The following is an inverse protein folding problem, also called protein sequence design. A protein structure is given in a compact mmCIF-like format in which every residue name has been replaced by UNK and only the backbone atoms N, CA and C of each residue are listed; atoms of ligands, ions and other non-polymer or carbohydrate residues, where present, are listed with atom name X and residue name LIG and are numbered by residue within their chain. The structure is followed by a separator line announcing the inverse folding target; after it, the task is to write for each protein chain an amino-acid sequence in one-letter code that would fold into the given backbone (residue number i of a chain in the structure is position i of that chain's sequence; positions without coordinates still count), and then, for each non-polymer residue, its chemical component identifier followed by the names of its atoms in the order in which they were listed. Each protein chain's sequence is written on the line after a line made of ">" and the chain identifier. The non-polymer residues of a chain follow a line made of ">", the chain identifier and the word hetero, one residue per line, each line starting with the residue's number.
data_IF_379786726192
#
_entry.id   IF_379786726192
#
_cell.length_a   1.000
_cell.length_b   1.000
_cell.length_c   1.000
_cell.angle_alpha   90.00
_cell.angle_beta   90.00
_cell.angle_gamma   90.00
#
_symmetry.space_group_name_H-M   'P 1'
#
loop_
_entity.id
_entity.type
_entity.pdbx_description
1 polymer ?
2 non-polymer ?
3 non-polymer ?
4 non-polymer ?
5 water ?
#
# COMPACT_ATOMS: atom_id res chain seq x y z
N UNK A 6 25.39 -17.06 -12.42
CA UNK A 6 25.26 -15.89 -13.28
C UNK A 6 25.27 -14.55 -12.47
N UNK A 7 26.15 -14.36 -11.45
CA UNK A 7 26.16 -13.09 -10.70
C UNK A 7 26.34 -11.86 -11.60
N UNK A 8 25.59 -10.79 -11.28
CA UNK A 8 25.59 -9.54 -12.02
C UNK A 8 25.45 -8.35 -11.06
N UNK A 9 25.89 -7.14 -11.49
CA UNK A 9 25.75 -5.91 -10.70
C UNK A 9 24.26 -5.64 -10.47
N UNK A 10 23.42 -6.10 -11.43
CA UNK A 10 21.98 -5.95 -11.46
C UNK A 10 21.27 -6.79 -10.37
N UNK A 11 21.91 -7.86 -9.84
CA UNK A 11 21.30 -8.74 -8.82
C UNK A 11 20.75 -7.97 -7.63
N UNK A 12 21.56 -7.05 -7.14
CA UNK A 12 21.19 -6.22 -5.98
C UNK A 12 20.47 -4.94 -6.41
N UNK A 13 20.37 -4.70 -7.73
CA UNK A 13 19.72 -3.52 -8.29
C UNK A 13 18.26 -3.76 -8.50
N UNK A 14 17.45 -3.04 -7.75
CA UNK A 14 16.01 -3.08 -7.88
C UNK A 14 15.52 -1.94 -8.76
N UNK A 15 14.34 -2.08 -9.36
CA UNK A 15 13.71 -0.96 -10.06
C UNK A 15 12.62 -0.46 -9.14
N UNK A 17 9.49 2.27 -8.37
CA UNK A 17 8.42 3.12 -8.88
C UNK A 17 8.05 4.08 -7.77
N UNK A 18 7.91 5.36 -8.10
CA UNK A 18 7.53 6.36 -7.12
C UNK A 18 6.29 7.10 -7.60
N UNK A 19 5.21 6.95 -6.85
CA UNK A 19 3.97 7.70 -7.07
C UNK A 19 4.03 8.99 -6.26
N UNK A 20 3.33 10.02 -6.74
CA UNK A 20 3.31 11.36 -6.16
C UNK A 20 1.97 12.05 -6.27
N UNK A 21 1.86 13.23 -5.63
CA UNK A 21 0.77 14.16 -5.90
C UNK A 21 1.34 15.17 -6.87
N UNK A 22 0.55 15.56 -7.88
CA UNK A 22 1.04 16.44 -8.94
C UNK A 22 0.53 17.89 -8.83
N UNK A 23 0.05 18.34 -7.64
CA UNK A 23 -0.41 19.73 -7.40
C UNK A 23 0.75 20.72 -7.47
N UNK A 24 1.98 20.22 -7.34
CA UNK A 24 3.19 21.03 -7.39
C UNK A 24 3.94 20.81 -8.69
N UNK A 25 5.25 20.55 -8.59
CA UNK A 25 6.17 20.37 -9.72
C UNK A 25 6.31 18.92 -10.19
N UNK A 26 5.70 17.94 -9.49
CA UNK A 26 5.82 16.56 -9.92
C UNK A 26 5.13 16.30 -11.26
N UNK A 27 5.78 15.52 -12.15
CA UNK A 27 5.19 15.15 -13.44
C UNK A 27 4.22 13.98 -13.27
N UNK A 28 4.45 13.17 -12.24
CA UNK A 28 3.61 12.01 -11.97
C UNK A 28 4.37 10.86 -11.37
N UNK A 29 4.76 9.89 -12.21
CA UNK A 29 5.48 8.70 -11.72
C UNK A 29 6.94 8.83 -12.07
N UNK A 30 7.81 8.53 -11.11
CA UNK A 30 9.24 8.56 -11.31
C UNK A 30 9.79 7.18 -11.08
N UNK A 31 10.78 6.78 -11.89
CA UNK A 31 11.42 5.48 -11.73
C UNK A 31 12.90 5.64 -11.48
N UNK A 32 13.45 4.72 -10.68
CA UNK A 32 14.85 4.74 -10.23
C UNK A 32 15.43 3.36 -10.15
N UNK A 33 16.75 3.26 -10.26
CA UNK A 33 17.42 2.03 -9.91
C UNK A 33 17.80 2.19 -8.44
N UNK A 34 17.59 1.18 -7.60
CA UNK A 34 17.98 1.28 -6.19
C UNK A 34 18.80 0.05 -5.80
N UNK A 35 20.03 0.25 -5.29
CA UNK A 35 20.85 -0.88 -4.91
C UNK A 35 20.57 -1.27 -3.45
N UNK A 36 19.97 -2.46 -3.23
CA UNK A 36 19.58 -2.91 -1.87
C UNK A 36 20.79 -3.44 -1.06
N UNK A 37 22.01 -3.36 -1.59
CA UNK A 37 23.20 -3.78 -0.81
C UNK A 37 24.01 -2.54 -0.42
N UNK A 38 23.87 -1.43 -1.17
CA UNK A 38 24.63 -0.19 -0.89
C UNK A 38 23.78 1.06 -0.59
N UNK A 39 22.50 1.07 -1.00
CA UNK A 39 21.66 2.24 -0.77
C UNK A 39 21.76 3.33 -1.82
N UNK A 40 22.58 3.09 -2.85
CA UNK A 40 22.76 4.03 -3.97
C UNK A 40 21.56 3.97 -4.92
N UNK A 41 21.21 5.11 -5.52
CA UNK A 41 20.13 5.16 -6.47
C UNK A 41 20.50 5.94 -7.71
N UNK A 42 19.75 5.70 -8.76
CA UNK A 42 19.93 6.31 -10.04
C UNK A 42 18.58 6.62 -10.69
N UNK A 43 18.31 7.89 -11.13
CA UNK A 43 17.04 8.16 -11.83
C UNK A 43 17.02 7.45 -13.19
N UNK A 44 15.86 6.92 -13.58
CA UNK A 44 15.77 6.23 -14.86
C UNK A 44 14.85 6.99 -15.79
N UNK A 45 13.58 7.14 -15.40
CA UNK A 45 12.63 7.78 -16.28
C UNK A 45 11.51 8.38 -15.47
N UNK A 46 10.51 8.90 -16.15
CA UNK A 46 9.33 9.44 -15.50
C UNK A 46 8.17 9.36 -16.46
N UNK A 47 6.96 9.46 -15.94
CA UNK A 47 5.75 9.42 -16.74
C UNK A 47 4.83 10.52 -16.29
N UNK A 48 4.32 11.31 -17.24
CA UNK A 48 3.36 12.37 -16.97
C UNK A 48 2.01 11.70 -16.74
N UNK A 49 1.56 11.76 -15.48
CA UNK A 49 0.32 11.14 -14.96
C UNK A 49 -0.22 12.02 -13.85
N UNK A 50 -1.52 12.29 -13.81
CA UNK A 50 -2.08 13.13 -12.77
C UNK A 50 -2.39 12.37 -11.49
N UNK A 51 -1.91 12.90 -10.34
CA UNK A 51 -2.08 12.36 -8.99
C UNK A 51 -2.00 10.81 -8.93
N UNK A 52 -0.88 10.23 -9.38
CA UNK A 52 -0.70 8.77 -9.24
C UNK A 52 -0.24 8.44 -7.81
N UNK A 53 -1.15 8.65 -6.83
CA UNK A 53 -0.76 8.55 -5.42
C UNK A 53 -0.54 7.12 -4.91
N UNK A 54 -0.99 6.15 -5.69
CA UNK A 54 -0.76 4.75 -5.39
C UNK A 54 -0.63 4.03 -6.70
N UNK A 55 0.26 3.09 -6.75
CA UNK A 55 0.48 2.30 -7.95
C UNK A 55 0.99 0.92 -7.58
N UNK A 56 0.86 0.01 -8.52
CA UNK A 56 1.33 -1.36 -8.35
C UNK A 56 1.85 -1.90 -9.63
N UNK A 57 2.89 -2.74 -9.54
CA UNK A 57 3.30 -3.48 -10.74
C UNK A 57 2.47 -4.76 -10.85
N UNK A 58 2.35 -5.30 -12.05
CA UNK A 58 1.75 -6.62 -12.17
C UNK A 58 2.78 -7.62 -11.58
N UNK A 59 2.34 -8.84 -11.26
CA UNK A 59 3.24 -9.83 -10.66
C UNK A 59 4.42 -10.19 -11.58
N UNK A 60 4.26 -10.14 -12.91
CA UNK A 60 5.35 -10.44 -13.87
C UNK A 60 6.23 -9.19 -14.17
N UNK A 61 5.86 -8.06 -13.60
CA UNK A 61 6.56 -6.78 -13.75
C UNK A 61 6.48 -6.15 -15.13
N UNK A 62 5.56 -6.63 -15.98
CA UNK A 62 5.42 -6.13 -17.34
C UNK A 62 4.43 -4.97 -17.45
N UNK A 63 3.61 -4.76 -16.41
CA UNK A 63 2.61 -3.70 -16.39
C UNK A 63 2.61 -2.99 -15.08
N UNK A 64 2.18 -1.74 -15.10
CA UNK A 64 2.01 -0.94 -13.91
C UNK A 64 0.61 -0.34 -13.95
N UNK A 65 -0.06 -0.31 -12.79
CA UNK A 65 -1.38 0.29 -12.70
C UNK A 65 -1.34 1.33 -11.65
N UNK A 66 -1.88 2.52 -11.93
CA UNK A 66 -1.88 3.59 -10.94
C UNK A 66 -3.25 4.16 -10.78
N UNK A 67 -3.52 4.69 -9.59
CA UNK A 67 -4.76 5.44 -9.44
C UNK A 67 -4.49 6.81 -10.06
N UNK A 68 -5.56 7.58 -10.28
CA UNK A 68 -5.53 9.01 -10.61
C UNK A 68 -6.44 9.59 -9.54
N UNK A 69 -5.85 10.07 -8.44
CA UNK A 69 -6.63 10.44 -7.27
C UNK A 69 -7.21 11.85 -7.39
N UNK A 70 -8.48 11.88 -7.81
CA UNK A 70 -9.27 13.08 -8.00
C UNK A 70 -10.60 12.94 -7.32
N UNK A 71 -11.10 14.08 -6.78
CA UNK A 71 -12.32 14.23 -5.96
C UNK A 71 -13.60 14.21 -6.78
N UNK A 72 -13.52 14.43 -8.10
CA UNK A 72 -14.69 14.44 -8.96
C UNK A 72 -14.52 13.45 -10.13
N UNK A 73 -15.07 13.78 -11.32
CA UNK A 73 -15.14 12.98 -12.56
C UNK A 73 -13.80 12.53 -13.14
N UNK A 74 -12.65 13.09 -12.70
CA UNK A 74 -11.34 12.70 -13.22
C UNK A 74 -10.80 11.46 -12.48
N UNK A 75 -11.53 10.96 -11.46
CA UNK A 75 -11.09 9.77 -10.69
C UNK A 75 -10.98 8.57 -11.61
N UNK A 76 -9.79 7.94 -11.65
CA UNK A 76 -9.55 6.90 -12.62
C UNK A 76 -8.40 5.98 -12.24
N UNK A 77 -8.14 4.99 -13.10
CA UNK A 77 -6.98 4.10 -13.03
C UNK A 77 -6.30 4.14 -14.37
N UNK A 78 -4.96 4.22 -14.37
CA UNK A 78 -4.17 4.21 -15.60
C UNK A 78 -3.40 2.91 -15.66
N UNK A 79 -3.31 2.32 -16.86
CA UNK A 79 -2.56 1.11 -17.11
C UNK A 79 -1.39 1.41 -18.01
N UNK A 80 -0.22 0.90 -17.67
CA UNK A 80 1.01 1.15 -18.42
C UNK A 80 1.75 -0.12 -18.75
N UNK A 81 2.41 -0.17 -19.91
CA UNK A 81 3.39 -1.22 -20.17
C UNK A 81 4.69 -0.77 -19.47
N UNK A 82 5.33 -1.67 -18.77
CA UNK A 82 6.54 -1.32 -18.01
C UNK A 82 7.73 -2.11 -18.50
N UNK A 83 8.86 -1.41 -18.66
CA UNK A 83 10.13 -2.03 -19.03
C UNK A 83 11.05 -1.82 -17.84
N UNK A 84 11.21 -2.85 -16.98
CA UNK A 84 11.93 -2.83 -15.71
C UNK A 84 13.41 -2.41 -15.87
N UNK A 85 14.04 -2.80 -17.00
CA UNK A 85 15.45 -2.46 -17.26
C UNK A 85 15.64 -0.98 -17.61
N UNK A 86 14.76 -0.41 -18.45
CA UNK A 86 14.84 0.99 -18.87
C UNK A 86 14.10 1.90 -17.88
N UNK A 87 13.19 1.32 -17.09
CA UNK A 87 12.38 2.04 -16.13
C UNK A 87 11.32 2.87 -16.82
N UNK A 88 10.97 2.53 -18.06
CA UNK A 88 10.03 3.33 -18.85
C UNK A 88 8.63 2.82 -18.68
N UNK A 89 7.68 3.77 -18.68
CA UNK A 89 6.25 3.50 -18.59
C UNK A 89 5.58 3.98 -19.86
N UNK A 90 4.78 3.14 -20.49
CA UNK A 90 4.08 3.55 -21.71
C UNK A 90 2.62 3.37 -21.49
N UNK A 91 1.90 4.47 -21.34
CA UNK A 91 0.46 4.42 -21.10
C UNK A 91 -0.24 3.58 -22.15
N UNK A 92 -1.13 2.70 -21.68
CA UNK A 92 -1.96 1.88 -22.56
C UNK A 92 -3.34 2.49 -22.63
N UNK A 93 -3.95 2.73 -21.45
CA UNK A 93 -5.26 3.36 -21.37
C UNK A 93 -5.59 3.75 -19.95
N UNK A 94 -6.75 4.41 -19.78
CA UNK A 94 -7.28 4.89 -18.52
C UNK A 94 -8.75 4.53 -18.45
N UNK A 95 -9.27 4.27 -17.25
CA UNK A 95 -10.69 3.98 -17.07
C UNK A 95 -11.16 4.68 -15.80
N UNK A 96 -12.38 5.18 -15.80
CA UNK A 96 -12.94 5.91 -14.66
C UNK A 96 -13.37 4.95 -13.55
N UNK A 97 -13.13 5.35 -12.29
CA UNK A 97 -13.51 4.51 -11.15
C UNK A 97 -14.97 4.68 -10.79
N UNK A 99 -15.98 6.56 -8.55
CA UNK A 99 -15.84 6.65 -7.10
C UNK A 99 -14.67 7.57 -6.82
N UNK A 100 -14.95 8.66 -6.12
CA UNK A 100 -13.97 9.70 -5.88
C UNK A 100 -12.81 9.27 -5.01
N UNK A 101 -11.65 9.84 -5.32
CA UNK A 101 -10.36 9.69 -4.64
C UNK A 101 -9.87 8.24 -4.49
N UNK A 102 -9.70 7.52 -5.63
CA UNK A 102 -9.10 6.18 -5.55
C UNK A 102 -7.72 6.33 -4.94
N UNK A 103 -7.40 5.57 -3.86
CA UNK A 103 -6.17 5.83 -3.13
C UNK A 103 -5.35 4.58 -2.86
N UNK A 104 -5.81 3.44 -3.36
CA UNK A 104 -5.15 2.15 -3.20
C UNK A 104 -5.63 1.25 -4.29
N UNK A 105 -4.81 0.30 -4.72
CA UNK A 105 -5.31 -0.68 -5.69
C UNK A 105 -4.60 -2.02 -5.52
N UNK A 106 -5.26 -3.11 -5.93
CA UNK A 106 -4.66 -4.43 -5.87
C UNK A 106 -5.04 -5.20 -7.13
N UNK A 107 -4.39 -6.33 -7.38
CA UNK A 107 -4.69 -7.14 -8.56
C UNK A 107 -4.54 -8.60 -8.24
N UNK A 108 -5.23 -9.43 -9.04
CA UNK A 108 -4.98 -10.88 -9.01
C UNK A 108 -4.51 -11.31 -10.42
N UNK A 109 -4.20 -10.36 -11.30
CA UNK A 109 -3.76 -10.65 -12.67
C UNK A 109 -4.90 -10.71 -13.66
N UNK A 110 -6.15 -10.87 -13.14
CA UNK A 110 -7.36 -10.93 -13.97
C UNK A 110 -8.21 -9.68 -13.78
N UNK A 111 -8.12 -9.04 -12.61
CA UNK A 111 -8.85 -7.84 -12.27
C UNK A 111 -8.02 -6.92 -11.43
N UNK A 112 -8.32 -5.64 -11.51
CA UNK A 112 -7.79 -4.58 -10.66
C UNK A 112 -8.92 -4.16 -9.74
N UNK A 113 -8.61 -3.91 -8.44
CA UNK A 113 -9.64 -3.40 -7.53
C UNK A 113 -9.08 -2.12 -6.91
N UNK A 114 -9.88 -1.05 -6.85
CA UNK A 114 -9.49 0.19 -6.17
C UNK A 114 -10.25 0.39 -4.87
N UNK A 115 -9.64 1.15 -3.95
CA UNK A 115 -10.28 1.66 -2.75
C UNK A 115 -10.55 3.13 -3.01
N UNK A 116 -11.84 3.53 -3.06
CA UNK A 116 -12.19 4.91 -3.38
C UNK A 116 -12.50 5.62 -2.07
N UNK A 117 -11.57 6.48 -1.66
CA UNK A 117 -11.64 7.15 -0.36
C UNK A 117 -12.86 8.03 -0.22
N UNK A 118 -13.08 8.91 -1.19
CA UNK A 118 -14.18 9.87 -1.07
C UNK A 118 -15.49 9.32 -1.63
N UNK A 119 -15.39 8.34 -2.51
CA UNK A 119 -16.55 7.66 -3.04
C UNK A 119 -17.14 6.68 -2.04
N UNK A 120 -16.32 6.26 -1.04
CA UNK A 120 -16.71 5.27 -0.03
C UNK A 120 -17.20 4.01 -0.74
N UNK A 121 -16.37 3.53 -1.67
CA UNK A 121 -16.70 2.42 -2.53
C UNK A 121 -15.42 1.75 -2.99
N UNK A 122 -15.59 0.63 -3.71
CA UNK A 122 -14.50 -0.07 -4.35
C UNK A 122 -14.92 -0.34 -5.80
N UNK A 123 -13.97 -0.26 -6.71
CA UNK A 123 -14.24 -0.46 -8.12
C UNK A 123 -13.42 -1.64 -8.65
N UNK A 124 -14.05 -2.50 -9.46
CA UNK A 124 -13.40 -3.64 -10.08
C UNK A 124 -13.26 -3.37 -11.57
N UNK A 125 -12.06 -3.62 -12.12
CA UNK A 125 -11.80 -3.52 -13.55
C UNK A 125 -11.23 -4.84 -14.07
N UNK A 126 -11.83 -5.47 -15.08
CA UNK A 126 -11.17 -6.63 -15.69
C UNK A 126 -9.91 -6.17 -16.43
N UNK A 127 -8.89 -7.00 -16.47
CA UNK A 127 -7.66 -6.70 -17.22
C UNK A 127 -7.76 -7.43 -18.56
N UNK A 128 -7.53 -6.70 -19.65
CA UNK A 128 -7.61 -7.31 -20.97
C UNK A 128 -6.39 -8.17 -21.26
N UNK A 129 -6.44 -8.91 -22.38
CA UNK A 129 -5.39 -9.84 -22.75
C UNK A 129 -4.05 -9.17 -23.05
N UNK A 130 -4.09 -7.86 -23.33
CA UNK A 130 -2.91 -7.05 -23.60
C UNK A 130 -2.44 -6.28 -22.36
N UNK A 131 -3.08 -6.48 -21.20
CA UNK A 131 -2.69 -5.77 -19.98
C UNK A 131 -3.41 -4.45 -19.77
N UNK A 132 -4.15 -3.97 -20.78
CA UNK A 132 -4.89 -2.73 -20.65
C UNK A 132 -6.16 -2.98 -19.82
N UNK A 133 -6.79 -1.92 -19.34
CA UNK A 133 -7.97 -2.07 -18.50
C UNK A 133 -9.25 -2.07 -19.30
N UNK A 134 -10.17 -2.93 -18.91
CA UNK A 134 -11.52 -2.85 -19.45
C UNK A 134 -12.28 -1.84 -18.58
N UNK A 135 -13.38 -1.27 -19.07
CA UNK A 135 -14.20 -0.38 -18.22
C UNK A 135 -14.65 -1.10 -16.95
N UNK A 136 -14.90 -0.36 -15.87
CA UNK A 136 -15.28 -0.98 -14.60
C UNK A 136 -16.39 -2.01 -14.78
N UNK A 137 -16.24 -3.20 -14.17
CA UNK A 137 -17.27 -4.24 -14.24
C UNK A 137 -18.12 -4.24 -12.99
N UNK A 138 -17.66 -3.59 -11.90
CA UNK A 138 -18.42 -3.49 -10.66
C UNK A 138 -18.00 -2.29 -9.85
N UNK A 139 -18.96 -1.62 -9.22
CA UNK A 139 -18.76 -0.49 -8.29
C UNK A 139 -19.57 -0.88 -7.07
N UNK A 140 -18.89 -1.15 -5.94
CA UNK A 140 -19.53 -1.63 -4.72
C UNK A 140 -19.57 -0.50 -3.71
N UNK A 141 -20.78 -0.01 -3.39
CA UNK A 141 -20.97 1.11 -2.46
C UNK A 141 -21.14 0.61 -1.04
N UNK A 142 -20.70 1.43 -0.08
CA UNK A 142 -20.85 1.11 1.33
C UNK A 142 -21.65 2.18 2.01
N UNK A 143 -22.21 1.85 3.17
CA UNK A 143 -23.00 2.76 3.97
C UNK A 143 -22.52 2.78 5.41
N UNK A 144 -22.72 3.91 6.08
CA UNK A 144 -22.36 4.03 7.48
C UNK A 144 -21.53 5.23 7.83
N UNK A 145 -21.15 5.30 9.10
CA UNK A 145 -20.34 6.38 9.66
C UNK A 145 -19.68 5.92 10.94
N UNK A 146 -18.84 6.76 11.48
CA UNK A 146 -18.13 6.49 12.73
C UNK A 146 -18.22 7.69 13.64
N UNK A 147 -17.57 7.63 14.83
CA UNK A 147 -17.71 8.74 15.80
C UNK A 147 -16.92 10.01 15.48
N UNK A 148 -15.75 9.93 14.78
CA UNK A 148 -14.97 11.14 14.48
C UNK A 148 -15.81 12.09 13.64
N UNK A 149 -16.12 13.27 14.20
CA UNK A 149 -17.02 14.25 13.59
C UNK A 149 -16.57 14.77 12.21
N UNK A 150 -15.26 14.89 11.96
CA UNK A 150 -14.76 15.39 10.67
C UNK A 150 -14.25 14.29 9.74
N UNK A 151 -13.76 13.18 10.32
CA UNK A 151 -13.18 12.14 9.48
C UNK A 151 -14.07 10.91 9.19
N UNK A 152 -15.15 10.69 9.95
CA UNK A 152 -15.96 9.48 9.78
C UNK A 152 -17.45 9.80 9.56
N UNK A 153 -17.75 10.76 8.69
CA UNK A 153 -19.13 11.19 8.37
C UNK A 153 -19.76 10.24 7.35
N UNK A 155 -18.53 6.31 4.71
CA UNK A 155 -17.45 5.33 4.46
C UNK A 155 -16.29 5.99 3.70
N UNK A 156 -15.07 5.56 4.00
CA UNK A 156 -13.86 6.02 3.32
C UNK A 156 -13.03 4.79 3.10
N UNK A 157 -12.99 4.31 1.87
CA UNK A 157 -12.28 3.07 1.59
C UNK A 157 -10.83 3.35 1.31
N UNK A 158 -9.92 2.70 2.06
CA UNK A 158 -8.51 3.06 2.02
C UNK A 158 -7.55 1.95 1.67
N UNK A 159 -8.04 0.70 1.58
CA UNK A 159 -7.19 -0.42 1.28
C UNK A 159 -8.02 -1.56 0.77
N UNK A 160 -7.50 -2.31 -0.19
CA UNK A 160 -8.10 -3.51 -0.71
C UNK A 160 -7.00 -4.56 -0.80
N UNK A 161 -7.19 -5.69 -0.12
CA UNK A 161 -6.19 -6.77 -0.11
C UNK A 161 -6.79 -8.11 -0.42
N UNK A 162 -6.09 -8.90 -1.25
CA UNK A 162 -6.49 -10.28 -1.50
C UNK A 162 -5.80 -11.09 -0.41
N UNK A 163 -6.52 -12.00 0.25
CA UNK A 163 -5.99 -12.80 1.34
C UNK A 163 -4.90 -13.77 0.84
N UNK A 164 -3.99 -14.24 1.72
CA UNK A 164 -2.89 -15.11 1.26
C UNK A 164 -3.32 -16.46 0.70
N UNK A 165 -4.59 -16.84 0.94
CA UNK A 165 -5.13 -18.11 0.45
C UNK A 165 -5.88 -17.90 -0.89
N UNK A 166 -5.86 -16.67 -1.41
CA UNK A 166 -6.45 -16.28 -2.70
C UNK A 166 -7.98 -16.33 -2.75
N UNK A 167 -8.61 -16.47 -1.59
CA UNK A 167 -10.06 -16.70 -1.53
C UNK A 167 -10.92 -15.47 -1.24
N UNK A 168 -10.36 -14.46 -0.58
CA UNK A 168 -11.13 -13.31 -0.14
C UNK A 168 -10.46 -12.01 -0.46
N UNK A 169 -11.27 -10.96 -0.51
CA UNK A 169 -10.80 -9.59 -0.61
C UNK A 169 -11.27 -8.87 0.64
N UNK A 170 -10.33 -8.24 1.37
CA UNK A 170 -10.64 -7.47 2.58
C UNK A 170 -10.45 -6.00 2.28
N UNK A 171 -11.45 -5.18 2.59
CA UNK A 171 -11.41 -3.77 2.26
C UNK A 171 -11.52 -2.92 3.51
N UNK A 172 -10.47 -2.13 3.82
CA UNK A 172 -10.45 -1.30 5.02
C UNK A 172 -11.26 -0.06 4.85
N UNK A 173 -12.15 0.21 5.80
CA UNK A 173 -13.02 1.36 5.75
C UNK A 173 -12.75 2.26 6.93
N UNK A 174 -12.00 3.33 6.65
CA UNK A 174 -11.61 4.31 7.66
C UNK A 174 -12.82 5.00 8.25
N UNK A 175 -13.84 5.22 7.43
CA UNK A 175 -15.03 5.92 7.88
C UNK A 175 -15.97 5.18 8.80
N UNK A 176 -16.02 3.84 8.70
CA UNK A 176 -16.99 3.09 9.51
C UNK A 176 -16.32 2.11 10.48
N UNK A 177 -14.97 2.15 10.63
CA UNK A 177 -14.26 1.26 11.56
C UNK A 177 -14.52 -0.22 11.24
N UNK A 178 -14.54 -0.56 9.96
CA UNK A 178 -14.78 -1.92 9.52
C UNK A 178 -13.80 -2.36 8.46
N UNK A 179 -13.59 -3.67 8.38
CA UNK A 179 -12.88 -4.34 7.31
C UNK A 179 -13.97 -5.16 6.61
N UNK A 180 -14.37 -4.73 5.41
CA UNK A 180 -15.39 -5.41 4.61
C UNK A 180 -14.80 -6.68 3.98
N UNK A 181 -15.58 -7.77 3.95
CA UNK A 181 -15.12 -9.05 3.43
C UNK A 181 -15.92 -9.48 2.18
N UNK A 182 -15.18 -9.91 1.14
CA UNK A 182 -15.75 -10.42 -0.09
C UNK A 182 -15.13 -11.74 -0.45
N UNK A 183 -15.94 -12.60 -1.02
CA UNK A 183 -15.48 -13.84 -1.61
C UNK A 183 -14.98 -13.53 -2.99
N UNK A 184 -13.83 -14.09 -3.38
CA UNK A 184 -13.29 -13.90 -4.72
C UNK A 184 -13.67 -15.07 -5.63
N UNK A 185 -14.11 -14.74 -6.86
CA UNK A 185 -14.33 -15.72 -7.92
C UNK A 185 -13.03 -15.73 -8.73
N UNK A 186 -12.15 -16.75 -8.52
CA UNK A 186 -10.83 -16.74 -9.18
C UNK A 186 -10.90 -16.94 -10.68
N UNK A 187 -12.07 -17.34 -11.20
CA UNK A 187 -12.20 -17.54 -12.62
C UNK A 187 -12.63 -16.26 -13.33
N UNK A 188 -13.19 -15.27 -12.59
CA UNK A 188 -13.73 -14.06 -13.25
C UNK A 188 -12.67 -13.32 -14.07
N UNK A 189 -12.98 -13.08 -15.34
CA UNK A 189 -12.02 -12.35 -16.16
C UNK A 189 -12.76 -11.52 -17.22
N UNK A 190 -12.00 -10.87 -18.10
CA UNK A 190 -12.50 -10.01 -19.16
C UNK A 190 -13.34 -10.76 -20.20
N UNK A 191 -12.98 -12.04 -20.46
CA UNK A 191 -13.66 -12.86 -21.46
C UNK A 191 -14.97 -13.47 -20.96
N UNK A 192 -14.97 -14.05 -19.75
CA UNK A 192 -16.21 -14.70 -19.30
C UNK A 192 -17.21 -13.73 -18.64
N UNK A 193 -16.78 -12.49 -18.27
CA UNK A 193 -17.64 -11.47 -17.66
C UNK A 193 -18.31 -11.95 -16.35
N UNK A 194 -17.73 -12.97 -15.68
CA UNK A 194 -18.29 -13.42 -14.39
C UNK A 194 -18.02 -12.34 -13.33
N UNK A 195 -18.89 -12.30 -12.31
CA UNK A 195 -18.69 -11.33 -11.24
C UNK A 195 -17.48 -11.74 -10.38
N UNK A 196 -16.59 -10.78 -10.07
CA UNK A 196 -15.40 -11.06 -9.31
C UNK A 196 -15.69 -11.21 -7.81
N UNK A 197 -16.39 -10.22 -7.23
CA UNK A 197 -16.61 -10.17 -5.78
C UNK A 197 -18.04 -10.35 -5.37
N UNK A 198 -18.26 -11.10 -4.29
CA UNK A 198 -19.57 -11.29 -3.67
C UNK A 198 -19.37 -11.06 -2.18
N UNK A 199 -20.40 -10.51 -1.48
CA UNK A 199 -20.24 -10.25 -0.05
C UNK A 199 -20.01 -11.56 0.72
N UNK A 200 -19.08 -11.55 1.65
CA UNK A 200 -18.74 -12.78 2.38
C UNK A 200 -19.46 -12.95 3.69
N UNK A 201 -19.04 -13.98 4.45
CA UNK A 201 -19.55 -14.28 5.77
C UNK A 201 -18.42 -14.19 6.81
N UNK A 202 -18.46 -13.23 7.75
CA UNK A 202 -19.42 -12.12 7.87
C UNK A 202 -19.15 -11.09 6.78
N UNK A 203 -20.07 -10.14 6.63
CA UNK A 203 -19.87 -9.09 5.60
C UNK A 203 -18.76 -8.12 6.00
N UNK A 204 -18.47 -8.03 7.30
CA UNK A 204 -17.44 -7.14 7.80
C UNK A 204 -16.95 -7.55 9.16
N UNK A 205 -15.73 -7.14 9.47
CA UNK A 205 -15.14 -7.24 10.81
C UNK A 205 -15.14 -5.85 11.38
N UNK A 206 -15.51 -5.70 12.63
CA UNK A 206 -15.58 -4.39 13.26
C UNK A 206 -14.36 -4.18 14.14
N UNK A 207 -13.80 -2.97 14.14
CA UNK A 207 -12.69 -2.63 15.06
C UNK A 207 -13.17 -1.52 16.00
N UNK A 208 -12.39 -1.21 17.06
CA UNK A 208 -12.78 -0.23 18.08
C UNK A 208 -13.25 1.10 17.45
N UNK A 209 -14.39 1.68 17.91
CA UNK A 209 -14.87 2.95 17.33
C UNK A 209 -13.81 4.04 17.35
N UNK A 210 -13.74 4.80 16.27
CA UNK A 210 -12.80 5.91 16.14
C UNK A 210 -11.41 5.50 15.70
N UNK A 211 -11.20 4.19 15.39
CA UNK A 211 -9.87 3.72 14.96
C UNK A 211 -9.45 4.29 13.61
N UNK A 212 -10.35 4.27 12.62
CA UNK A 212 -10.03 4.73 11.28
C UNK A 212 -9.10 3.78 10.54
N UNK A 213 -9.53 2.51 10.28
CA UNK A 213 -8.64 1.53 9.61
C UNK A 213 -8.05 2.07 8.32
N UNK A 214 -6.72 1.93 8.15
CA UNK A 214 -6.10 2.47 6.96
C UNK A 214 -5.54 1.34 6.12
N UNK A 215 -4.35 0.80 6.43
CA UNK A 215 -3.75 -0.25 5.61
C UNK A 215 -3.64 -1.55 6.35
N UNK A 216 -3.74 -2.65 5.63
CA UNK A 216 -3.71 -4.03 6.13
C UNK A 216 -2.64 -4.84 5.42
N UNK A 217 -1.91 -5.67 6.20
CA UNK A 217 -0.88 -6.56 5.68
C UNK A 217 -1.02 -7.93 6.34
N UNK A 218 -0.41 -8.93 5.72
CA UNK A 218 -0.37 -10.31 6.22
C UNK A 218 1.05 -10.70 6.45
N UNK A 219 1.28 -11.66 7.35
CA UNK A 219 2.65 -12.17 7.48
C UNK A 219 2.93 -13.17 6.34
N UNK A 220 4.17 -13.67 6.27
CA UNK A 220 4.61 -14.55 5.18
C UNK A 220 3.83 -15.86 5.07
N UNK A 221 3.49 -16.51 6.19
CA UNK A 221 2.77 -17.79 6.08
C UNK A 221 1.24 -17.57 6.04
N UNK A 222 0.81 -16.31 6.14
CA UNK A 222 -0.60 -15.93 6.09
C UNK A 222 -1.43 -16.31 7.31
N UNK A 223 -0.80 -16.51 8.47
CA UNK A 223 -1.50 -16.88 9.73
C UNK A 223 -1.81 -15.66 10.60
N UNK A 224 -1.21 -14.50 10.29
CA UNK A 224 -1.44 -13.28 11.04
C UNK A 224 -1.61 -12.12 10.09
N UNK A 225 -2.42 -11.15 10.50
CA UNK A 225 -2.62 -9.91 9.76
C UNK A 225 -2.43 -8.74 10.70
N UNK A 226 -2.05 -7.59 10.14
CA UNK A 226 -1.79 -6.39 10.94
C UNK A 226 -2.40 -5.20 10.27
N UNK A 227 -3.15 -4.43 11.05
CA UNK A 227 -3.82 -3.25 10.56
C UNK A 227 -3.29 -1.99 11.22
N UNK A 228 -3.06 -0.94 10.41
CA UNK A 228 -2.66 0.35 10.95
C UNK A 228 -3.89 1.24 10.89
N UNK A 229 -4.24 1.87 12.04
CA UNK A 229 -5.39 2.74 12.17
C UNK A 229 -4.94 4.17 12.14
N UNK A 230 -5.42 4.93 11.14
CA UNK A 230 -4.99 6.32 10.95
C UNK A 230 -5.36 7.20 12.14
N UNK A 231 -6.63 7.17 12.57
CA UNK A 231 -7.11 8.09 13.59
C UNK A 231 -6.70 7.65 14.99
N UNK A 232 -6.89 6.39 15.29
CA UNK A 232 -6.55 5.83 16.59
C UNK A 232 -5.07 5.74 16.85
N UNK A 233 -4.29 5.66 15.76
CA UNK A 233 -2.83 5.56 15.82
C UNK A 233 -2.38 4.23 16.39
N UNK A 234 -3.24 3.24 16.28
CA UNK A 234 -2.98 1.91 16.78
C UNK A 234 -2.68 0.92 15.67
N UNK A 235 -1.97 -0.14 16.05
CA UNK A 235 -1.78 -1.34 15.23
C UNK A 235 -2.64 -2.40 15.89
N UNK A 236 -3.47 -3.06 15.09
CA UNK A 236 -4.25 -4.20 15.56
C UNK A 236 -3.65 -5.44 14.91
N UNK A 237 -3.32 -6.43 15.75
CA UNK A 237 -2.81 -7.73 15.33
C UNK A 237 -3.96 -8.70 15.33
N UNK A 238 -4.04 -9.49 14.27
CA UNK A 238 -5.06 -10.50 14.12
C UNK A 238 -4.51 -11.82 13.76
N UNK A 239 -5.20 -12.86 14.23
CA UNK A 239 -4.96 -14.22 13.77
C UNK A 239 -5.78 -14.31 12.49
N UNK A 240 -5.20 -14.85 11.41
CA UNK A 240 -5.96 -15.00 10.16
C UNK A 240 -5.99 -16.46 9.75
N UNK A 241 -7.19 -16.99 9.45
CA UNK A 241 -7.36 -18.37 8.95
C UNK A 241 -8.71 -18.51 8.34
N UNK A 242 -8.77 -19.11 7.15
CA UNK A 242 -9.98 -19.48 6.41
C UNK A 242 -11.04 -18.37 6.37
N UNK A 243 -10.60 -17.18 5.99
CA UNK A 243 -11.42 -15.98 5.83
C UNK A 243 -11.86 -15.27 7.09
N UNK A 245 -10.72 -13.05 10.59
CA UNK A 245 -9.78 -12.17 11.27
C UNK A 245 -10.15 -12.18 12.74
N UNK A 246 -9.28 -12.68 13.62
CA UNK A 246 -9.53 -12.71 15.05
C UNK A 246 -8.52 -11.80 15.75
N UNK A 247 -8.99 -10.71 16.39
CA UNK A 247 -8.13 -9.74 17.06
C UNK A 247 -7.39 -10.40 18.25
N UNK A 248 -6.04 -10.24 18.29
CA UNK A 248 -5.24 -10.81 19.40
C UNK A 248 -4.56 -9.73 20.23
N UNK A 249 -4.37 -8.52 19.66
CA UNK A 249 -3.68 -7.44 20.33
C UNK A 249 -3.91 -6.11 19.66
N UNK A 250 -3.92 -5.03 20.47
CA UNK A 250 -3.93 -3.64 20.02
C UNK A 250 -2.73 -2.96 20.68
N UNK A 251 -1.87 -2.30 19.89
CA UNK A 251 -0.70 -1.56 20.39
C UNK A 251 -0.73 -0.14 19.84
N UNK A 252 -0.07 0.78 20.53
CA UNK A 252 0.00 2.16 20.10
C UNK A 252 1.19 2.38 19.19
N UNK A 253 0.94 2.82 17.95
CA UNK A 253 2.02 3.21 17.04
C UNK A 253 2.33 4.66 17.30
N UNK A 254 1.27 5.47 17.48
CA UNK A 254 1.34 6.90 17.77
C UNK A 254 1.11 7.09 19.26
N UNK A 255 2.00 7.86 19.91
CA UNK A 255 1.83 8.07 21.35
C UNK A 255 1.63 9.57 21.67
N UNK A 256 1.39 10.43 20.64
CA UNK A 256 1.21 11.88 20.85
C UNK A 256 -0.17 12.36 20.34
N UNK A 257 -1.11 11.42 20.10
CA UNK A 257 -2.48 11.69 19.63
C UNK A 257 -2.46 12.56 18.35
N UNK A 258 -1.54 12.22 17.40
CA UNK A 258 -1.40 12.94 16.13
C UNK A 258 -2.56 12.67 15.17
N UNK A 259 -3.22 11.50 15.31
CA UNK A 259 -4.34 11.04 14.50
C UNK A 259 -3.98 11.08 12.99
N UNK A 260 -2.76 10.65 12.67
CA UNK A 260 -2.25 10.65 11.31
C UNK A 260 -1.39 9.45 10.96
N UNK A 261 -1.72 8.27 11.49
CA UNK A 261 -0.89 7.09 11.18
C UNK A 261 -1.04 6.69 9.70
N UNK A 262 0.05 6.14 9.15
CA UNK A 262 0.14 5.94 7.72
C UNK A 262 0.26 4.53 7.20
N UNK A 263 1.48 4.06 7.07
CA UNK A 263 1.73 2.78 6.43
C UNK A 263 2.26 1.71 7.43
N UNK A 264 2.24 0.47 6.98
CA UNK A 264 2.63 -0.66 7.83
C UNK A 264 3.28 -1.74 6.99
N UNK A 265 4.44 -2.26 7.49
CA UNK A 265 5.21 -3.29 6.81
C UNK A 265 5.94 -4.17 7.78
N UNK A 266 6.01 -5.44 7.44
CA UNK A 266 6.81 -6.38 8.16
C UNK A 266 8.14 -6.49 7.48
N UNK A 267 9.22 -6.72 8.25
CA UNK A 267 10.50 -7.05 7.63
C UNK A 267 10.31 -8.41 6.88
N UNK A 268 11.04 -8.63 5.78
CA UNK A 268 10.89 -9.92 5.05
C UNK A 268 11.12 -11.16 5.93
N UNK A 269 11.99 -11.11 6.99
CA UNK A 269 12.22 -12.25 7.88
C UNK A 269 11.09 -12.42 8.92
N UNK A 270 10.13 -11.49 8.92
CA UNK A 270 8.96 -11.50 9.79
C UNK A 270 9.23 -11.17 11.25
N UNK A 271 10.47 -10.79 11.58
CA UNK A 271 10.86 -10.52 12.95
C UNK A 271 10.47 -9.13 13.47
N UNK A 272 10.24 -8.15 12.57
CA UNK A 272 9.89 -6.81 13.01
C UNK A 272 8.81 -6.25 12.18
N UNK A 273 7.98 -5.42 12.81
CA UNK A 273 6.87 -4.70 12.20
C UNK A 273 7.16 -3.20 12.33
N UNK A 274 6.87 -2.45 11.27
CA UNK A 274 7.08 -1.01 11.24
C UNK A 274 5.78 -0.32 10.89
N UNK A 275 5.51 0.83 11.54
CA UNK A 275 4.30 1.59 11.26
C UNK A 275 4.63 3.06 11.28
N UNK A 276 4.18 3.81 10.27
CA UNK A 276 4.54 5.22 10.22
C UNK A 276 3.46 6.14 10.79
N UNK A 277 3.90 7.33 11.24
CA UNK A 277 3.06 8.35 11.82
C UNK A 277 3.33 9.67 11.18
N UNK A 278 2.28 10.44 10.93
CA UNK A 278 2.39 11.78 10.37
C UNK A 278 1.88 12.83 11.36
N UNK A 279 1.99 14.10 10.97
CA UNK A 279 1.43 15.32 11.59
C UNK A 279 2.20 15.76 12.83
N UNK A 280 2.52 14.84 13.74
CA UNK A 280 3.32 15.14 14.94
C UNK A 280 4.30 14.02 15.13
N UNK A 281 5.56 14.36 15.48
CA UNK A 281 6.64 13.38 15.72
C UNK A 281 6.72 12.41 14.55
N UNK A 282 6.69 12.95 13.32
CA UNK A 282 6.68 12.14 12.12
C UNK A 282 7.80 11.09 12.14
N UNK A 283 7.43 9.86 11.88
CA UNK A 283 8.43 8.82 11.93
C UNK A 283 7.85 7.44 11.85
N UNK A 284 8.69 6.46 12.23
CA UNK A 284 8.35 5.06 12.10
C UNK A 284 8.52 4.38 13.44
N UNK A 285 7.44 3.76 13.94
CA UNK A 285 7.46 2.95 15.16
C UNK A 285 7.94 1.55 14.78
N UNK A 286 8.78 0.96 15.63
CA UNK A 286 9.39 -0.34 15.39
C UNK A 286 8.95 -1.33 16.47
N UNK A 287 8.41 -2.46 16.02
CA UNK A 287 7.94 -3.51 16.91
C UNK A 287 8.61 -4.82 16.63
N UNK A 288 8.90 -5.56 17.69
CA UNK A 288 9.43 -6.92 17.59
C UNK A 288 8.25 -7.85 17.55
N UNK A 289 8.24 -8.78 16.59
CA UNK A 289 7.16 -9.74 16.44
C UNK A 289 7.53 -11.02 17.17
N UNK A 290 6.60 -11.53 17.99
CA UNK A 290 6.77 -12.84 18.60
C UNK A 290 6.34 -13.82 17.51
N UNK A 291 7.29 -14.55 16.92
CA UNK A 291 7.07 -15.44 15.76
C UNK A 291 6.01 -16.52 16.01
N UNK A 292 5.75 -16.91 17.27
CA UNK A 292 4.78 -17.97 17.53
C UNK A 292 3.36 -17.45 17.73
N UNK A 293 3.19 -16.41 18.56
CA UNK A 293 1.83 -15.93 18.82
C UNK A 293 1.47 -14.66 18.02
N UNK A 294 2.41 -14.17 17.21
CA UNK A 294 2.19 -13.01 16.33
C UNK A 294 2.02 -11.66 17.00
N UNK A 295 2.18 -11.60 18.32
CA UNK A 295 2.00 -10.36 19.08
C UNK A 295 3.21 -9.44 18.95
N UNK A 296 3.02 -8.18 19.36
CA UNK A 296 4.02 -7.12 19.16
C UNK A 296 4.46 -6.48 20.45
N UNK A 297 5.74 -6.11 20.49
CA UNK A 297 6.30 -5.33 21.60
C UNK A 297 7.15 -4.21 20.94
N UNK A 298 6.89 -2.93 21.29
CA UNK A 298 7.64 -1.81 20.70
C UNK A 298 9.09 -1.87 21.14
N UNK A 299 10.01 -1.69 20.21
CA UNK A 299 11.44 -1.71 20.50
C UNK A 299 12.13 -0.38 20.15
N UNK A 300 11.50 0.48 19.34
CA UNK A 300 12.17 1.74 19.01
C UNK A 300 11.30 2.66 18.19
N UNK A 301 11.90 3.80 17.82
CA UNK A 301 11.18 4.81 17.05
C UNK A 301 12.20 5.61 16.25
N UNK A 302 11.91 5.82 14.97
CA UNK A 302 12.81 6.58 14.10
C UNK A 302 12.10 7.80 13.55
N UNK A 303 12.59 8.98 13.89
CA UNK A 303 12.03 10.22 13.35
C UNK A 303 12.44 10.34 11.89
N UNK A 304 11.51 10.80 11.07
CA UNK A 304 11.79 10.93 9.64
C UNK A 304 11.54 12.33 9.17
N UNK A 305 11.67 12.52 7.87
CA UNK A 305 11.21 13.74 7.20
C UNK A 305 9.70 13.84 7.36
N UNK A 306 9.15 14.97 6.96
CA UNK A 306 7.74 15.25 7.22
C UNK A 306 6.80 14.56 6.27
N UNK A 307 5.75 13.98 6.88
CA UNK A 307 4.63 13.31 6.23
C UNK A 307 5.03 11.99 5.56
N UNK A 308 5.49 11.00 6.39
CA UNK A 308 5.80 9.66 5.87
C UNK A 308 4.52 8.84 5.61
N UNK A 309 3.79 9.17 4.55
CA UNK A 309 2.54 8.49 4.23
C UNK A 309 2.75 7.02 3.72
N UNK A 310 3.96 6.74 3.22
CA UNK A 310 4.29 5.45 2.64
C UNK A 310 5.75 5.14 2.82
N UNK A 311 6.08 3.84 2.99
CA UNK A 311 7.46 3.44 3.03
C UNK A 311 7.52 2.01 2.49
N UNK A 312 8.73 1.47 2.38
CA UNK A 312 8.91 0.10 1.86
C UNK A 312 10.20 -0.45 2.44
N UNK A 313 10.29 -1.79 2.56
CA UNK A 313 11.51 -2.50 2.98
C UNK A 313 12.01 -3.28 1.75
N UNK A 314 13.33 -3.25 1.53
CA UNK A 314 13.90 -4.01 0.41
C UNK A 314 13.70 -5.52 0.65
N UNK A 315 13.63 -6.33 -0.44
CA UNK A 315 13.42 -7.78 -0.27
C UNK A 315 14.47 -8.47 0.60
N UNK A 316 15.72 -7.97 0.62
CA UNK A 316 16.79 -8.57 1.43
C UNK A 316 16.71 -8.10 2.90
N UNK A 317 15.76 -7.19 3.19
CA UNK A 317 15.56 -6.66 4.54
C UNK A 317 16.58 -5.64 5.00
N UNK A 318 17.54 -5.28 4.14
CA UNK A 318 18.62 -4.40 4.57
C UNK A 318 18.25 -2.92 4.68
N UNK A 319 17.35 -2.42 3.82
CA UNK A 319 16.99 -1.00 3.87
C UNK A 319 15.48 -0.78 3.98
N UNK A 320 15.14 0.34 4.63
CA UNK A 320 13.78 0.83 4.79
C UNK A 320 13.76 2.25 4.22
N UNK A 321 12.95 2.42 3.16
CA UNK A 321 12.86 3.68 2.44
C UNK A 321 11.57 4.39 2.75
N UNK A 322 11.67 5.66 3.16
CA UNK A 322 10.51 6.45 3.59
C UNK A 322 10.21 7.61 2.64
N UNK A 323 9.01 7.60 2.05
CA UNK A 323 8.57 8.72 1.22
C UNK A 323 8.07 9.83 2.14
N UNK A 324 8.69 11.01 2.09
CA UNK A 324 8.30 12.12 2.95
C UNK A 324 7.67 13.17 2.06
N UNK A 325 6.34 13.19 2.02
CA UNK A 325 5.59 14.06 1.10
C UNK A 325 5.95 15.53 1.27
N UNK A 326 6.04 16.02 2.51
CA UNK A 326 6.23 17.43 2.72
C UNK A 326 7.69 17.90 2.66
N UNK A 327 8.65 16.98 2.79
CA UNK A 327 10.07 17.32 2.72
C UNK A 327 10.57 17.08 1.29
N UNK A 328 9.71 16.50 0.44
CA UNK A 328 10.00 16.22 -0.97
C UNK A 328 11.26 15.35 -1.11
N UNK A 329 11.31 14.28 -0.30
CA UNK A 329 12.46 13.35 -0.31
C UNK A 329 12.03 11.94 0.00
N UNK A 330 12.87 10.98 -0.43
CA UNK A 330 12.77 9.58 -0.08
C UNK A 330 13.99 9.36 0.82
N UNK A 331 13.79 9.14 2.12
CA UNK A 331 14.89 8.92 3.06
C UNK A 331 15.26 7.46 3.09
N UNK A 332 16.57 7.17 3.15
CA UNK A 332 17.03 5.78 3.14
C UNK A 332 17.59 5.40 4.51
N UNK A 333 17.03 4.36 5.13
CA UNK A 333 17.49 3.87 6.43
C UNK A 333 18.03 2.47 6.33
N UNK A 334 19.19 2.23 6.95
CA UNK A 334 19.73 0.89 7.01
C UNK A 334 19.11 0.21 8.23
N UNK A 335 18.69 -1.06 8.09
CA UNK A 335 18.11 -1.88 9.14
C UNK A 335 19.13 -2.74 9.81
N UNK A 336 19.09 -2.78 11.13
CA UNK A 336 19.90 -3.74 11.86
C UNK A 336 18.99 -4.94 12.00
N UNK A 337 19.34 -6.05 11.34
CA UNK A 337 18.45 -7.22 11.30
C UNK A 337 18.33 -7.92 12.65
N UNK A 338 19.25 -7.69 13.58
CA UNK A 338 19.21 -8.29 14.91
C UNK A 338 18.44 -7.44 15.94
N UNK A 339 18.30 -6.12 15.73
CA UNK A 339 17.59 -5.29 16.71
C UNK A 339 16.35 -4.62 16.11
N UNK A 340 16.25 -4.57 14.79
CA UNK A 340 15.14 -3.89 14.11
C UNK A 340 15.35 -2.40 13.95
N UNK A 341 16.41 -1.83 14.59
CA UNK A 341 16.67 -0.40 14.59
C UNK A 341 17.20 0.14 13.28
N UNK A 342 16.96 1.43 13.07
CA UNK A 342 17.23 2.11 11.80
C UNK A 342 18.32 3.16 11.90
N UNK A 343 19.09 3.34 10.79
CA UNK A 343 20.16 4.33 10.67
C UNK A 343 20.03 5.06 9.35
N UNK A 344 19.86 6.39 9.39
CA UNK A 344 19.80 7.20 8.17
C UNK A 344 21.19 7.19 7.53
N UNK A 345 21.26 6.70 6.27
CA UNK A 345 22.52 6.59 5.55
C UNK A 345 22.82 7.87 4.77
N UNK A 346 21.91 8.86 4.82
CA UNK A 346 22.05 10.20 4.20
C UNK A 346 22.29 10.09 2.68
N UNK A 347 21.39 9.37 2.01
CA UNK A 347 21.38 9.16 0.55
C UNK A 347 19.99 9.50 0.02
N UNK A 348 19.42 10.61 0.53
CA UNK A 348 18.08 11.08 0.16
C UNK A 348 17.88 11.23 -1.34
N UNK A 349 16.70 10.85 -1.81
CA UNK A 349 16.31 10.96 -3.21
C UNK A 349 15.32 12.11 -3.32
N UNK A 350 15.65 13.13 -4.13
CA UNK A 350 14.78 14.30 -4.32
C UNK A 350 13.66 13.98 -5.26
N UNK A 351 12.41 14.11 -4.78
CA UNK A 351 11.16 13.87 -5.55
C UNK A 351 10.11 14.81 -4.99
N UNK A 352 9.29 15.47 -5.83
CA UNK A 352 8.24 16.32 -5.26
C UNK A 352 7.05 15.46 -4.84
N UNK A 353 6.62 15.65 -3.57
CA UNK A 353 5.44 15.01 -2.98
C UNK A 353 5.38 13.49 -3.22
N UNK A 354 6.45 12.72 -2.86
CA UNK A 354 6.40 11.27 -3.03
C UNK A 354 5.47 10.65 -2.02
N UNK A 355 4.60 9.73 -2.49
CA UNK A 355 3.61 9.11 -1.59
C UNK A 355 3.44 7.60 -1.84
N UNK A 356 4.20 6.98 -2.76
CA UNK A 356 4.05 5.54 -2.97
C UNK A 356 5.32 5.00 -3.51
N UNK A 357 5.88 3.98 -2.86
CA UNK A 357 7.09 3.32 -3.28
C UNK A 357 6.81 1.86 -3.55
N UNK A 358 7.26 1.38 -4.71
CA UNK A 358 7.13 -0.03 -5.05
C UNK A 358 8.38 -0.53 -5.73
N UNK A 359 8.70 -1.82 -5.57
CA UNK A 359 9.85 -2.41 -6.27
C UNK A 359 9.40 -3.46 -7.26
N UNK A 360 10.17 -3.59 -8.34
CA UNK A 360 10.12 -4.63 -9.37
C UNK A 360 11.55 -5.21 -9.36
N UNK A 361 11.68 -6.52 -9.07
CA UNK A 361 12.97 -7.22 -8.92
C UNK A 361 13.80 -7.20 -10.21
#
# INVERSE_FOLDING_TARGET
>A
GAQPTDPSTTDSELTXLVGTYTSGNSKGIYTFRFNEETGESLPLSDAEVANPSYLIPSADGKFVYSVNEFSKDQAAVSAFAFDKEKGTLHLLNTQKTXGADPCYLTTNGKNIVTANYSGGSITVFPIGQDGALLPASDVIEFKGSGPDKERQTXPHLHCVRITPDGKYLLADDLGTDQIHKFNINPNANADNKEKFLTKGTPEAFKVAPGSGPRHLIFNSDGKFAYLINEIGGTVIAFRYADGXLDEIQTVAADTVNAQGSGDIHLSPDGKYLYASNRLKADGVAIFKVDETNGTLTKVGYQLTGIHPRNFIITPNGKYLLVACRDTNVIQIFERDQATGLLTDIKKDIKVDKPVCLKFVD
#
